data_IF_902401644074
#
_entry.id   IF_902401644074
#
_cell.length_a   1.000
_cell.length_b   1.000
_cell.length_c   1.000
_cell.angle_alpha   90.00
_cell.angle_beta   90.00
_cell.angle_gamma   90.00
#
_symmetry.space_group_name_H-M   'P 1'
#
loop_
_entity.id
_entity.type
_entity.pdbx_description
1 polymer ?
#
# COMPACT_ATOMS: atom_id res chain seq x y z
N UNK A 1 -21.14 -34.56 -1.99
CA UNK A 1 -21.27 -34.02 0.12
C UNK A 1 -19.44 -33.86 -0.80
N UNK A 2 -18.90 -34.52 -1.23
CA UNK A 2 -17.37 -34.64 -1.22
C UNK A 2 -16.56 -33.30 -2.25
N UNK A 3 -16.97 -33.51 -3.21
CA UNK A 3 -16.75 -32.39 -4.44
C UNK A 3 -16.75 -31.04 -3.82
N UNK A 4 -18.06 -30.29 -3.30
CA UNK A 4 -18.42 -29.21 -2.69
C UNK A 4 -17.37 -28.23 -1.39
N UNK A 5 -17.04 -29.50 -0.74
CA UNK A 5 -16.03 -29.17 0.16
C UNK A 5 -14.37 -29.02 -0.18
N UNK A 6 -14.33 -29.61 -1.38
CA UNK A 6 -12.92 -29.73 -2.30
C UNK A 6 -12.95 -28.32 -3.00
N UNK A 7 -14.09 -27.77 -3.64
CA UNK A 7 -14.46 -26.34 -4.31
C UNK A 7 -14.39 -25.42 -3.21
N UNK A 8 -14.48 -25.48 -2.22
CA UNK A 8 -14.69 -24.41 -0.62
C UNK A 8 -13.74 -24.20 -0.34
N UNK A 9 -12.46 -25.03 -0.34
CA UNK A 9 -11.02 -25.55 0.55
C UNK A 9 -10.13 -24.50 -0.66
N UNK A 10 -10.43 -25.13 -1.73
CA UNK A 10 -9.54 -24.34 -3.06
C UNK A 10 -10.10 -22.55 -3.05
N UNK A 11 -11.15 -22.92 -3.18
CA UNK A 11 -11.35 -20.72 -2.97
C UNK A 11 -11.06 -20.42 -1.85
N UNK A 12 -11.17 -20.86 -0.84
CA UNK A 12 -10.03 -20.51 0.15
C UNK A 12 -9.01 -20.15 0.09
N UNK A 13 -8.16 -21.27 0.15
CA UNK A 13 -6.54 -21.03 -0.75
C UNK A 13 -6.38 -20.42 -1.45
N UNK A 14 -7.18 -20.19 -2.50
CA UNK A 14 -7.10 -18.99 -3.65
C UNK A 14 -6.98 -17.54 -2.98
N UNK A 15 -8.11 -17.28 -2.25
CA UNK A 15 -8.27 -16.15 -1.45
C UNK A 15 -7.19 -15.80 -0.40
N UNK A 16 -6.22 -16.62 0.22
CA UNK A 16 -5.29 -16.77 0.78
C UNK A 16 -4.76 -16.28 0.34
N UNK A 17 -4.22 -17.24 -0.72
CA UNK A 17 -2.66 -16.65 -1.97
C UNK A 17 -2.51 -15.01 -2.31
N UNK A 18 -4.02 -14.52 -2.76
CA UNK A 18 -4.30 -13.16 -3.54
C UNK A 18 -4.35 -12.15 -2.47
N UNK A 19 -4.36 -12.35 -1.06
CA UNK A 19 -4.58 -11.42 0.14
C UNK A 19 -3.16 -10.41 0.07
N UNK A 20 -1.87 -11.55 -0.11
CA UNK A 20 -0.89 -10.71 -0.01
C UNK A 20 -0.32 -9.56 -1.71
N UNK A 21 -1.14 -9.64 -2.14
CA UNK A 21 -1.14 -9.01 -3.74
C UNK A 21 -2.01 -7.66 -3.59
N UNK A 22 -2.24 -7.49 -2.90
CA UNK A 22 -2.67 -6.04 -2.48
C UNK A 22 -1.37 -4.93 -3.00
N UNK A 23 -1.99 -3.70 -3.80
CA UNK A 23 -1.06 -2.43 -3.87
C UNK A 23 -0.67 -2.09 -2.28
N UNK A 24 0.32 -2.19 -1.77
CA UNK A 24 0.28 -1.30 -0.23
C UNK A 24 0.50 -0.10 -0.51
N UNK A 25 0.19 0.77 0.63
CA UNK A 25 1.04 2.13 0.86
C UNK A 25 2.16 1.92 0.92
N UNK A 26 3.10 2.59 -0.32
CA UNK A 26 4.15 2.77 -0.33
C UNK A 26 5.09 3.06 0.87
N UNK A 27 6.46 3.18 0.85
CA UNK A 27 7.07 3.13 2.05
C UNK A 27 7.21 4.77 1.83
N UNK A 28 7.69 5.64 2.84
CA UNK A 28 7.52 7.01 2.94
C UNK A 28 8.72 7.11 1.83
N UNK A 29 8.50 8.54 1.47
CA UNK A 29 9.12 9.18 0.62
C UNK A 29 10.88 9.43 0.98
N UNK A 30 11.59 9.13 -0.05
CA UNK A 30 12.56 9.55 0.32
C UNK A 30 13.26 10.69 0.92
N UNK A 31 14.16 10.87 2.01
CA UNK A 31 14.46 12.01 2.49
C UNK A 31 14.33 13.04 1.65
N UNK A 32 13.72 14.49 1.70
CA UNK A 32 14.24 15.47 0.85
C UNK A 32 13.14 15.27 -0.37
N UNK A 33 12.33 14.10 -0.38
CA UNK A 33 11.30 14.20 -1.66
C UNK A 33 10.38 15.78 -1.75
N UNK A 34 10.42 16.04 -2.56
CA UNK A 34 8.94 17.24 -2.61
C UNK A 34 7.85 16.49 -2.24
N UNK A 35 6.95 17.37 -1.71
CA UNK A 35 5.71 16.82 -1.44
C UNK A 35 4.79 17.37 -2.82
N UNK A 36 4.58 16.40 -3.52
CA UNK A 36 4.00 16.53 -5.26
C UNK A 36 2.40 17.03 -4.87
N UNK A 37 1.36 16.80 -3.42
CA UNK A 37 0.21 17.29 -3.03
C UNK A 37 -0.09 18.82 -2.69
N UNK A 38 1.30 19.08 -2.37
CA UNK A 38 1.63 20.44 -2.28
C UNK A 38 1.98 21.73 -3.38
N UNK A 39 1.39 22.64 -3.19
CA UNK A 39 2.37 24.13 -3.92
C UNK A 39 2.91 24.83 -3.24
N UNK A 40 3.63 24.20 -2.05
CA UNK A 40 4.70 25.07 -0.25
C UNK A 40 6.13 23.99 -1.09
N UNK A 41 6.37 23.37 -2.11
CA UNK A 41 7.69 22.70 -2.32
C UNK A 41 7.88 22.32 -0.93
N UNK A 42 9.13 22.20 -1.07
CA UNK A 42 9.91 21.13 0.27
C UNK A 42 9.67 21.45 1.97
N UNK A 43 8.79 22.71 1.97
CA UNK A 43 8.51 23.02 3.14
C UNK A 43 6.87 23.26 3.85
N UNK A 44 6.16 22.54 2.82
CA UNK A 44 5.08 22.01 2.98
C UNK A 44 4.87 20.05 3.28
N UNK A 45 4.56 19.88 4.56
CA UNK A 45 5.18 18.83 5.08
C UNK A 45 3.41 17.98 4.78
N UNK A 46 3.71 16.28 4.18
CA UNK A 46 1.73 15.90 4.26
C UNK A 46 2.49 14.45 4.96
N UNK A 47 1.17 13.94 4.46
CA UNK A 47 1.42 12.21 5.26
C UNK A 47 2.37 11.82 4.04
N UNK A 48 3.62 11.55 5.38
CA UNK A 48 4.72 10.80 4.62
C UNK A 48 6.18 11.72 4.23
N UNK A 49 5.68 13.11 4.08
CA UNK A 49 6.37 14.00 3.52
C UNK A 49 6.61 15.23 4.59
N UNK A 50 8.17 14.85 5.38
CA UNK A 50 8.31 15.70 6.30
C UNK A 50 9.08 17.20 5.83
N UNK A 51 8.57 18.11 6.74
CA UNK A 51 9.41 19.36 6.07
C UNK A 51 11.00 19.05 6.23
N UNK A 52 11.82 19.54 5.00
CA UNK A 52 12.85 19.34 5.00
C UNK A 52 13.61 20.97 4.26
N UNK A 53 12.64 21.97 4.39
CA UNK A 53 13.12 23.25 4.05
C UNK A 53 14.03 24.44 4.61
N UNK A 54 15.33 23.28 4.38
CA UNK A 54 16.42 23.47 4.87
C UNK A 54 17.03 24.77 4.17
#
# INVERSE_FOLDING_TARGET
MTFTLKHLLALLATAVLLSGCAPGNGGPPHPGAVNPYSSGGFNDAGPNYPDTGR
#
